data_IF_435661544650
#
_entry.id   IF_435661544650
#
_cell.length_a   1.000
_cell.length_b   1.000
_cell.length_c   1.000
_cell.angle_alpha   90.00
_cell.angle_beta   90.00
_cell.angle_gamma   90.00
#
_symmetry.space_group_name_H-M   'P 1'
#
loop_
_entity.id
_entity.type
_entity.pdbx_description
1 polymer ?
#
# COMPACT_ATOMS: atom_id res chain seq x y z
N UNK A 1 11.00 1.22 20.90
CA UNK A 1 10.73 0.39 19.54
C UNK A 1 12.21 -0.01 19.29
N UNK A 2 12.88 -1.12 18.89
CA UNK A 2 13.60 -2.15 18.72
C UNK A 2 14.23 -1.38 17.16
N UNK A 3 14.96 -0.83 16.60
CA UNK A 3 15.29 -1.00 15.32
C UNK A 3 17.36 -1.99 15.25
N UNK A 4 16.91 -2.67 13.84
CA UNK A 4 17.77 -2.94 13.79
C UNK A 4 17.92 -2.88 11.88
N UNK A 5 19.45 -3.29 11.74
CA UNK A 5 19.84 -3.18 10.09
C UNK A 5 19.83 -5.15 9.76
N UNK A 6 19.10 -4.69 8.76
CA UNK A 6 19.18 -6.08 8.10
C UNK A 6 20.75 -6.42 6.68
N UNK A 7 21.63 -7.59 7.71
CA UNK A 7 22.58 -7.49 6.36
C UNK A 7 22.21 -8.19 5.39
N UNK A 8 22.80 -7.26 3.93
CA UNK A 8 22.24 -7.30 2.86
C UNK A 8 21.04 -7.26 2.56
N UNK A 9 20.25 -6.78 2.70
CA UNK A 9 18.63 -6.42 3.35
C UNK A 9 17.63 -7.77 3.50
N UNK A 10 18.52 -8.54 3.85
CA UNK A 10 17.75 -10.18 3.71
C UNK A 10 17.13 -10.47 5.70
N UNK A 11 15.72 -9.58 5.15
CA UNK A 11 14.81 -10.13 6.24
C UNK A 11 14.66 -11.78 7.03
N UNK A 12 15.10 -12.24 6.16
CA UNK A 12 15.31 -13.98 6.75
C UNK A 12 16.41 -14.30 7.52
N UNK A 13 17.28 -13.30 7.72
CA UNK A 13 18.53 -13.46 8.91
C UNK A 13 17.71 -13.51 10.01
N UNK A 14 18.77 -14.37 10.57
CA UNK A 14 18.11 -14.75 12.46
C UNK A 14 17.48 -13.73 13.55
N UNK A 15 18.03 -12.69 13.33
CA UNK A 15 18.26 -11.63 14.12
C UNK A 15 17.04 -10.45 13.64
N UNK A 16 16.84 -10.10 12.20
CA UNK A 16 15.43 -9.61 11.94
C UNK A 16 14.30 -10.88 11.73
N UNK A 17 14.37 -11.94 11.13
CA UNK A 17 13.42 -12.82 11.64
C UNK A 17 13.10 -13.14 13.42
N UNK A 18 13.74 -13.79 14.15
CA UNK A 18 13.53 -13.73 15.34
C UNK A 18 12.88 -12.55 16.08
N UNK A 19 13.38 -11.06 15.53
CA UNK A 19 13.10 -10.03 16.83
C UNK A 19 11.48 -9.77 16.32
N UNK A 20 10.77 -10.28 14.72
CA UNK A 20 9.57 -10.43 14.23
C UNK A 20 8.93 -10.84 15.18
N UNK A 21 9.24 -12.13 15.35
CA UNK A 21 8.31 -12.79 16.44
C UNK A 21 7.95 -12.88 18.04
N UNK A 22 9.01 -11.69 18.01
CA UNK A 22 8.63 -11.20 19.77
C UNK A 22 8.10 -9.38 19.38
N UNK A 23 7.92 -9.04 18.68
CA UNK A 23 6.82 -7.83 18.30
C UNK A 23 5.81 -8.08 17.70
N UNK A 24 4.90 -6.77 18.20
CA UNK A 24 3.62 -7.25 17.54
C UNK A 24 3.32 -6.25 16.68
N UNK A 25 4.77 -5.79 15.77
CA UNK A 25 4.59 -5.77 14.42
C UNK A 25 5.87 -5.48 13.82
N UNK A 26 6.05 -4.97 12.30
CA UNK A 26 7.47 -4.52 12.32
C UNK A 26 7.14 -3.41 10.87
N UNK A 27 8.24 -2.36 10.56
CA UNK A 27 8.19 -2.08 9.41
C UNK A 27 9.53 -2.18 8.99
N UNK A 28 9.46 -2.51 7.73
CA UNK A 28 10.68 -2.82 6.56
C UNK A 28 10.44 -1.18 6.08
N UNK A 29 12.22 -1.02 5.92
CA UNK A 29 12.41 0.02 5.00
C UNK A 29 13.07 -0.40 3.68
N UNK A 30 13.27 -0.08 2.86
CA UNK A 30 13.31 -0.50 1.38
C UNK A 30 14.44 0.50 0.30
N UNK A 31 15.96 0.40 0.12
CA UNK A 31 16.64 1.05 -0.39
C UNK A 31 16.14 1.35 -1.71
N UNK A 32 15.56 0.62 -2.75
CA UNK A 32 14.57 0.85 -3.50
C UNK A 32 13.97 2.34 -3.63
N UNK A 33 13.04 1.83 -2.89
CA UNK A 33 12.12 2.97 -2.26
C UNK A 33 12.88 4.48 -2.31
N UNK A 34 13.87 4.43 -1.54
CA UNK A 34 14.35 5.94 -1.14
C UNK A 34 15.73 6.23 -2.68
N UNK A 35 16.14 5.60 -2.67
CA UNK A 35 16.79 5.78 -4.37
C UNK A 35 15.32 6.22 -5.36
N UNK A 36 14.19 6.13 -5.45
CA UNK A 36 13.14 6.48 -6.23
C UNK A 36 12.55 8.12 -5.63
N UNK A 37 13.27 8.39 -4.78
CA UNK A 37 12.77 9.52 -3.78
C UNK A 37 11.57 9.76 -2.90
N UNK A 38 10.94 7.73 -2.67
CA UNK A 38 10.12 8.44 -1.56
C UNK A 38 10.61 8.11 -0.42
N UNK A 39 10.06 8.86 0.49
CA UNK A 39 9.86 9.10 1.88
C UNK A 39 9.00 9.36 2.66
N UNK A 40 8.62 8.29 3.43
CA UNK A 40 9.53 7.53 3.92
C UNK A 40 9.63 6.55 3.47
N UNK A 41 10.80 5.55 3.14
CA UNK A 41 11.23 4.29 2.14
C UNK A 41 10.35 3.30 2.87
N UNK A 42 8.92 3.44 3.22
CA UNK A 42 8.57 2.07 3.76
C UNK A 42 7.69 1.34 3.00
N UNK A 43 8.59 -0.25 2.75
CA UNK A 43 8.31 -1.24 1.99
C UNK A 43 6.41 -1.90 2.81
N UNK A 44 5.10 -1.39 2.23
CA UNK A 44 4.37 -1.53 2.96
C UNK A 44 3.85 -3.49 2.88
N UNK A 45 4.36 -4.13 2.06
CA UNK A 45 4.06 -5.59 1.92
C UNK A 45 5.00 -6.51 3.00
N UNK A 46 5.81 -6.66 3.17
CA UNK A 46 6.53 -6.98 4.69
C UNK A 46 6.42 -6.45 5.78
N UNK A 47 5.76 -5.18 5.87
CA UNK A 47 5.52 -4.71 6.78
C UNK A 47 4.05 -4.74 7.27
N UNK A 48 3.98 -4.89 8.69
CA UNK A 48 2.76 -5.49 9.60
C UNK A 48 2.58 -5.22 10.77
N UNK A 49 1.27 -4.86 11.29
CA UNK A 49 0.97 -4.89 12.54
C UNK A 49 -0.94 -6.27 12.99
N UNK A 50 0.41 -6.82 14.05
CA UNK A 50 -0.86 -7.69 14.56
C UNK A 50 -1.98 -7.04 15.38
N UNK A 51 -1.67 -6.11 16.26
CA UNK A 51 -2.66 -5.65 17.10
C UNK A 51 -3.67 -4.32 16.10
N UNK A 52 -3.59 -4.48 14.59
CA UNK A 52 -4.22 -3.08 14.00
C UNK A 52 -5.72 -3.21 13.96
N UNK A 53 -6.28 -4.36 13.50
CA UNK A 53 -7.84 -4.26 14.22
C UNK A 53 -8.33 -3.64 15.43
N UNK A 54 -7.63 -4.50 16.51
CA UNK A 54 -8.23 -3.93 17.70
C UNK A 54 -8.42 -2.58 18.14
N UNK A 55 -7.49 -1.42 16.81
CA UNK A 55 -7.35 -0.18 17.04
C UNK A 55 -7.87 0.53 16.18
N UNK A 56 -8.52 0.11 15.02
CA UNK A 56 -9.30 0.58 13.67
C UNK A 56 -10.78 0.38 13.89
N UNK A 57 -11.59 1.22 12.70
CA UNK A 57 -12.72 1.03 12.55
C UNK A 57 -13.33 2.12 13.47
N UNK A 58 -14.78 1.37 13.39
CA UNK A 58 -16.15 2.42 14.52
C UNK A 58 -15.62 2.12 15.86
N UNK A 59 -15.37 3.49 16.26
CA UNK A 59 -15.03 4.05 17.38
C UNK A 59 -13.41 4.08 17.78
N UNK A 60 -12.68 4.47 16.62
CA UNK A 60 -11.63 4.73 16.48
C UNK A 60 -11.13 5.51 15.50
N UNK A 61 -11.66 4.98 14.46
CA UNK A 61 -11.48 5.62 13.16
C UNK A 61 -12.29 5.40 12.21
N UNK A 62 -12.31 5.45 11.23
CA UNK A 62 -13.46 5.15 10.29
C UNK A 62 -13.96 3.74 9.73
N UNK A 63 -14.85 3.73 9.60
CA UNK A 63 -15.81 2.36 9.70
C UNK A 63 -15.35 1.31 8.33
N UNK A 64 -15.06 1.98 7.31
CA UNK A 64 -14.20 1.61 6.18
C UNK A 64 -12.65 1.11 6.59
N UNK A 65 -11.91 1.43 7.17
CA UNK A 65 -10.68 1.40 7.32
C UNK A 65 -10.13 0.10 7.44
N UNK A 66 -10.73 -0.96 7.90
CA UNK A 66 -9.74 -2.68 7.45
C UNK A 66 -10.23 -2.73 6.20
N UNK A 67 -11.44 -2.25 5.00
CA UNK A 67 -11.82 -2.48 4.16
C UNK A 67 -10.49 -1.82 3.03
N UNK A 68 -10.65 -0.32 3.37
CA UNK A 68 -9.52 0.26 2.69
C UNK A 68 -8.20 -0.41 2.87
N UNK A 69 -7.61 -0.68 3.89
CA UNK A 69 -6.10 -1.28 4.42
C UNK A 69 -6.32 -2.60 3.70
N UNK A 70 -7.21 -3.49 3.39
CA UNK A 70 -6.78 -4.67 3.09
C UNK A 70 -6.77 -4.87 1.16
N UNK A 71 -7.68 -4.09 0.72
CA UNK A 71 -7.90 -3.42 -0.95
C UNK A 71 -6.34 -2.35 -1.25
N UNK A 72 -6.32 -1.69 -0.45
CA UNK A 72 -4.98 -0.98 -0.90
C UNK A 72 -3.47 -2.12 -0.96
N UNK A 73 -3.42 -2.89 0.21
CA UNK A 73 -2.47 -3.79 0.29
C UNK A 73 -2.16 -4.96 -0.49
N UNK A 74 -3.86 -5.61 -0.84
CA UNK A 74 -4.03 -6.16 -2.39
C UNK A 74 -3.64 -5.92 -3.50
N UNK A 75 -3.95 -4.98 -3.67
CA UNK A 75 -3.70 -3.99 -5.11
C UNK A 75 -2.48 -3.15 -5.15
N UNK A 76 -1.80 -3.35 -4.12
CA UNK A 76 -0.31 -3.35 -4.35
C UNK A 76 0.16 -4.36 -4.42
N UNK A 77 0.14 -5.47 -4.30
CA UNK A 77 0.91 -6.54 -4.06
C UNK A 77 0.72 -6.84 -6.16
N UNK A 78 -0.21 -6.99 -6.52
CA UNK A 78 -0.55 -6.86 -7.96
C UNK A 78 0.59 -6.32 -8.70
N UNK A 79 0.70 -4.90 -8.59
CA UNK A 79 1.38 -4.18 -8.87
C UNK A 79 2.55 -4.98 -8.97
N UNK A 80 3.04 -5.39 -8.00
CA UNK A 80 4.64 -6.29 -8.10
C UNK A 80 4.32 -7.59 -9.15
N UNK A 81 3.73 -8.16 -9.50
CA UNK A 81 2.98 -9.03 -10.73
C UNK A 81 3.37 -8.20 -11.83
N UNK A 82 2.21 -7.06 -11.88
CA UNK A 82 1.99 -6.32 -13.19
C UNK A 82 3.61 -5.83 -13.52
N UNK A 83 4.83 -5.50 -12.75
CA UNK A 83 6.01 -4.57 -13.05
C UNK A 83 6.74 -6.31 -13.48
N UNK A 84 6.87 -7.38 -12.74
CA UNK A 84 7.47 -8.59 -13.18
C UNK A 84 7.26 -8.77 -14.21
N UNK A 85 5.69 -8.76 -14.68
CA UNK A 85 5.36 -9.24 -16.32
C UNK A 85 5.85 -8.20 -17.26
N UNK A 86 6.14 -6.85 -16.99
CA UNK A 86 6.71 -5.53 -17.79
C UNK A 86 7.78 -5.94 -17.81
N UNK A 87 8.76 -6.38 -17.35
CA UNK A 87 10.37 -6.70 -17.56
C UNK A 87 10.15 -7.75 -18.55
N UNK A 88 9.47 -8.20 -18.48
CA UNK A 88 9.55 -9.88 -19.44
C UNK A 88 9.22 -9.48 -20.98
N UNK A 89 8.12 -9.09 -20.82
CA UNK A 89 7.03 -8.44 -22.58
C UNK A 89 7.02 -7.40 -22.68
N UNK A 90 7.63 -6.24 -21.86
CA UNK A 90 7.60 -5.08 -21.91
C UNK A 90 5.83 -4.08 -21.67
N UNK A 91 6.17 -3.05 -21.00
CA UNK A 91 4.96 -1.99 -20.99
C UNK A 91 4.06 -2.11 -21.96
N UNK A 92 4.32 -1.78 -23.31
CA UNK A 92 3.50 -2.24 -24.18
C UNK A 92 2.18 -3.26 -24.83
N UNK A 93 3.36 -3.91 -24.14
CA UNK A 93 2.47 -5.57 -24.29
C UNK A 93 1.32 -5.71 -23.12
N UNK A 94 1.30 -5.29 -21.95
CA UNK A 94 0.36 -5.58 -21.35
C UNK A 94 -0.84 -5.29 -21.43
N UNK A 95 -2.01 -5.79 -20.67
CA UNK A 95 -2.96 -5.88 -20.84
C UNK A 95 -3.46 -4.44 -20.25
N UNK A 96 -4.98 -3.98 -20.40
CA UNK A 96 -5.25 -2.48 -20.32
C UNK A 96 -5.23 -2.39 -19.04
N UNK A 97 -5.73 -3.82 -18.15
CA UNK A 97 -5.28 -3.56 -16.17
C UNK A 97 -4.40 -3.60 -15.74
N UNK A 98 -3.40 -3.99 -16.26
CA UNK A 98 -2.34 -4.13 -15.83
C UNK A 98 -1.33 -2.82 -16.07
N UNK A 99 -1.90 -2.13 -16.83
CA UNK A 99 -1.01 -0.78 -17.45
C UNK A 99 -1.89 -0.06 -15.80
N UNK A 100 -2.93 0.20 -15.89
CA UNK A 100 -3.63 0.88 -14.42
C UNK A 100 -3.02 0.46 -13.47
N UNK A 101 -2.60 -0.74 -13.34
CA UNK A 101 -1.99 -1.28 -11.73
C UNK A 101 -0.44 -0.32 -11.87
N UNK A 102 -0.15 -0.68 -12.85
CA UNK A 102 1.49 0.20 -12.65
C UNK A 102 1.05 1.62 -12.53
N UNK A 103 0.33 2.28 -13.19
CA UNK A 103 -0.01 3.96 -12.68
C UNK A 103 -0.81 4.17 -11.32
N UNK A 104 -1.39 3.06 -10.71
CA UNK A 104 -1.59 2.80 -9.21
C UNK A 104 -0.69 2.56 -8.35
N UNK A 105 -0.12 1.58 -8.61
CA UNK A 105 1.65 1.32 -7.96
C UNK A 105 2.24 2.94 -7.95
N UNK A 106 2.27 3.53 -9.10
CA UNK A 106 3.17 4.97 -9.04
C UNK A 106 2.27 6.02 -7.88
N UNK A 107 1.35 5.89 -7.94
CA UNK A 107 0.53 7.23 -7.28
C UNK A 107 0.64 6.62 -6.45
N UNK A 108 0.40 5.19 -5.79
CA UNK A 108 0.42 4.97 -4.17
C UNK A 108 1.69 5.22 -3.70
N UNK A 109 2.74 4.51 -4.23
CA UNK A 109 4.45 4.82 -3.81
C UNK A 109 4.62 6.41 -3.15
N UNK A 110 4.21 7.20 -4.28
CA UNK A 110 4.26 8.83 -4.01
C UNK A 110 3.55 9.67 -3.14
N UNK A 111 1.93 9.20 -3.28
CA UNK A 111 0.99 9.84 -2.40
C UNK A 111 0.68 9.28 -1.39
N UNK A 112 0.51 8.29 -1.28
CA UNK A 112 -0.06 7.32 0.15
C UNK A 112 1.74 7.07 0.52
N UNK A 113 2.50 6.33 0.54
CA UNK A 113 3.67 6.31 1.42
C UNK A 113 4.65 7.34 1.18
N UNK A 114 4.65 8.33 0.19
CA UNK A 114 5.58 9.28 0.15
C UNK A 114 4.80 10.30 1.17
N UNK A 115 5.69 10.76 2.07
CA UNK A 115 4.99 12.56 3.16
C UNK A 115 6.47 12.98 2.84
N UNK A 116 5.73 14.76 2.83
CA UNK A 116 6.67 15.82 3.39
C UNK A 116 7.02 15.18 4.55
N UNK A 117 8.60 16.06 4.80
CA UNK A 117 9.61 15.76 6.53
C UNK A 117 8.55 16.56 7.21
N UNK A 118 7.59 17.50 7.27
CA UNK A 118 6.91 17.97 8.03
C UNK A 118 5.37 17.76 8.26
N UNK A 119 4.92 16.90 7.13
CA UNK A 119 4.07 16.63 6.87
C UNK A 119 3.06 15.59 8.28
N UNK A 120 2.00 16.15 8.96
CA UNK A 120 1.39 15.24 10.21
C UNK A 120 0.25 14.94 9.49
N UNK A 121 -0.09 13.66 9.01
CA UNK A 121 -1.38 13.27 7.91
C UNK A 121 -2.31 12.49 9.18
N UNK A 122 -3.73 13.44 9.27
CA UNK A 122 -4.78 12.61 10.14
C UNK A 122 -4.95 11.52 9.33
N UNK A 123 -5.31 10.36 9.86
CA UNK A 123 -6.09 8.66 9.19
C UNK A 123 -7.33 9.22 8.77
N UNK A 124 -8.38 9.85 8.65
CA UNK A 124 -8.87 10.15 8.00
C UNK A 124 -8.74 10.46 6.47
N UNK A 125 -7.48 11.64 6.38
CA UNK A 125 -7.15 12.35 5.55
C UNK A 125 -6.19 11.20 4.41
N UNK A 126 -5.72 10.37 5.27
CA UNK A 126 -5.04 8.61 4.94
C UNK A 126 -5.52 7.93 4.01
N UNK A 127 -6.96 7.87 4.96
CA UNK A 127 -8.18 6.93 4.27
C UNK A 127 -8.80 7.35 3.00
N UNK A 128 -9.18 8.70 2.75
CA UNK A 128 -9.19 9.63 1.51
C UNK A 128 -8.67 9.57 -0.05
N UNK A 129 -7.41 9.88 0.44
CA UNK A 129 -5.95 9.38 0.14
C UNK A 129 -5.75 7.91 -1.11
N UNK A 130 -6.28 7.21 0.33
CA UNK A 130 -6.56 5.29 -0.03
C UNK A 130 -7.58 5.58 -1.29
N UNK A 131 -8.98 5.85 -0.85
CA UNK A 131 -10.25 6.01 -1.55
C UNK A 131 -10.01 6.72 -3.09
N UNK A 132 -9.39 7.49 -3.35
CA UNK A 132 -8.66 8.53 -4.77
C UNK A 132 -7.85 7.24 -5.17
N UNK A 133 -6.83 6.92 -4.70
CA UNK A 133 -5.94 5.98 -5.26
C UNK A 133 -7.14 4.34 -6.35
N UNK A 134 -8.07 4.30 -5.04
CA UNK A 134 -8.45 2.75 -5.24
C UNK A 134 -9.31 3.27 -6.58
N UNK A 135 -9.67 4.85 -6.66
CA UNK A 135 -10.81 5.34 -7.68
C UNK A 135 -9.81 5.31 -9.50
N UNK A 136 -8.64 4.92 -9.35
CA UNK A 136 -8.02 4.76 -10.38
C UNK A 136 -8.18 2.91 -11.06
N UNK A 137 -8.51 2.60 -10.24
CA UNK A 137 -8.80 1.33 -10.51
C UNK A 137 -10.69 0.68 -11.03
N UNK A 138 -11.08 -0.18 -11.77
CA UNK A 138 -12.48 -0.58 -11.99
C UNK A 138 -13.01 -0.69 -10.82
N UNK A 139 -14.37 -0.91 -11.01
CA UNK A 139 -14.94 -1.18 -9.50
C UNK A 139 -14.94 -2.83 -9.45
N UNK A 140 -14.42 -3.24 -10.15
CA UNK A 140 -14.85 -4.75 -10.24
C UNK A 140 -13.63 -5.73 -9.83
N UNK A 141 -12.20 -5.09 -9.28
CA UNK A 141 -11.14 -5.12 -9.03
C UNK A 141 -10.98 -4.63 -7.34
N UNK A 142 -11.91 -4.36 -6.67
CA UNK A 142 -12.36 -3.59 -5.71
C UNK A 142 -12.89 -5.16 -4.88
N UNK A 143 -12.53 -6.11 -4.60
CA UNK A 143 -13.16 -7.70 -4.48
C UNK A 143 -12.81 -7.34 -2.69
N UNK A 144 -12.55 -6.64 -2.11
CA UNK A 144 -12.10 -6.85 -0.55
C UNK A 144 -12.96 -5.55 0.06
N UNK A 145 -14.01 -5.14 -0.33
CA UNK A 145 -14.44 -3.96 0.26
C UNK A 145 -16.02 -4.56 -0.23
N UNK A 146 -16.93 -4.19 0.92
CA UNK A 146 -18.12 -4.97 0.78
C UNK A 146 -18.80 -3.54 0.11
N UNK A 147 -19.70 -4.13 -0.93
CA UNK A 147 -20.70 -3.35 -1.74
C UNK A 147 -20.79 -2.24 -1.38
N UNK A 148 -21.74 -2.35 -0.08
CA UNK A 148 -22.31 -1.16 0.41
C UNK A 148 -21.65 0.08 0.79
N UNK A 149 -20.14 -0.32 1.38
CA UNK A 149 -18.94 0.57 1.51
C UNK A 149 -18.53 1.32 -0.19
N UNK A 150 -18.34 0.39 -0.60
CA UNK A 150 -17.96 0.72 -2.06
C UNK A 150 -19.16 2.44 -2.41
N UNK A 151 -20.72 1.71 -2.64
CA UNK A 151 -21.73 2.75 -2.57
C UNK A 151 -21.45 4.27 -2.37
N UNK A 152 -21.17 4.31 -1.25
CA UNK A 152 -20.94 5.44 -0.22
C UNK A 152 -19.50 5.87 -0.59
N UNK A 153 -18.50 5.10 -0.63
CA UNK A 153 -16.79 5.73 -1.09
C UNK A 153 -16.36 5.87 -2.42
N UNK A 154 -16.58 4.82 -3.25
CA UNK A 154 -16.12 4.50 -4.30
C UNK A 154 -16.31 5.93 -5.38
N UNK A 155 -15.54 6.74 -5.84
CA UNK A 155 -15.50 7.37 -7.14
C UNK A 155 -14.27 7.49 -7.97
N UNK A 156 -15.25 6.19 -9.35
CA UNK A 156 -13.78 6.59 -9.95
C UNK A 156 -13.32 7.84 -10.43
N UNK A 157 -11.97 8.00 -11.29
CA UNK A 157 -10.91 8.68 -11.34
C UNK A 157 -11.56 9.24 -12.39
N UNK A 158 -11.43 10.49 -12.45
CA UNK A 158 -12.13 10.95 -14.08
C UNK A 158 -11.14 10.72 -15.54
N UNK A 159 -11.25 9.94 -16.04
CA UNK A 159 -10.11 9.42 -17.18
C UNK A 159 -9.77 10.97 -17.79
N UNK A 160 -8.19 11.65 -17.67
CA UNK A 160 -8.39 12.70 -18.07
C UNK A 160 -8.44 12.21 -19.76
N UNK A 161 -8.88 13.07 -20.50
CA UNK A 161 -9.18 12.78 -21.68
C UNK A 161 -8.22 13.41 -22.56
#
# INVERSE_FOLDING_TARGET
IPILTMPNDDITHPIPDLTGYITEGQIVLDRQLNGQSIYPPINVLPSLSRLMKDGIGKGYTREDHQDVANQLFSCYAKVGDARALASVIGEDELSPIDKKYLKFGEAFEHQFVGQAEHENRSILTTLDIGWKLLGMLPREELDRIDTKVLDVYYKPAEEEA
#
